data_IF_691911615510
#
_entry.id   IF_691911615510
#
_cell.length_a   1.000
_cell.length_b   1.000
_cell.length_c   1.000
_cell.angle_alpha   90.00
_cell.angle_beta   90.00
_cell.angle_gamma   90.00
#
_symmetry.space_group_name_H-M   'P 1'
#
loop_
_entity.id
_entity.type
_entity.pdbx_description
1 polymer ?
#
# COMPACT_ATOMS: atom_id res chain seq x y z
N UNK A 1 -6.24 -43.01 -58.17
CA UNK A 1 -7.23 -43.36 -57.45
C UNK A 1 -7.10 -42.71 -55.92
N UNK A 2 -7.92 -41.86 -55.51
CA UNK A 2 -8.06 -40.85 -53.88
C UNK A 2 -7.10 -41.04 -53.18
N UNK A 3 -6.21 -40.52 -52.97
CA UNK A 3 -5.86 -40.20 -51.51
C UNK A 3 -6.76 -40.11 -50.39
N UNK A 4 -7.18 -40.96 -49.59
CA UNK A 4 -8.17 -40.59 -48.37
C UNK A 4 -7.19 -39.94 -47.43
N UNK A 5 -7.43 -38.14 -47.46
CA UNK A 5 -7.32 -37.68 -46.29
C UNK A 5 -8.00 -38.11 -44.93
N UNK A 6 -7.55 -38.48 -43.65
CA UNK A 6 -8.46 -39.33 -43.04
C UNK A 6 -8.66 -38.05 -41.93
N UNK A 7 -9.98 -37.78 -41.38
CA UNK A 7 -10.36 -36.17 -40.67
C UNK A 7 -9.45 -36.11 -39.35
N UNK A 8 -8.24 -35.73 -39.40
CA UNK A 8 -7.68 -35.21 -38.50
C UNK A 8 -8.30 -34.62 -37.66
N UNK A 9 -9.48 -33.88 -37.72
CA UNK A 9 -10.73 -33.44 -36.78
C UNK A 9 -11.15 -33.85 -35.91
N UNK A 10 -11.35 -35.55 -36.06
CA UNK A 10 -11.87 -36.30 -35.17
C UNK A 10 -10.98 -36.38 -33.82
N UNK A 11 -9.99 -36.92 -34.51
CA UNK A 11 -9.32 -36.80 -33.11
C UNK A 11 -8.54 -35.77 -32.21
N UNK A 12 -8.49 -34.31 -32.79
CA UNK A 12 -8.48 -33.52 -32.27
C UNK A 12 -9.46 -32.94 -31.35
N UNK A 13 -10.71 -33.19 -32.04
CA UNK A 13 -11.99 -33.08 -30.52
C UNK A 13 -12.20 -33.82 -29.23
N UNK A 14 -11.93 -34.77 -29.93
CA UNK A 14 -11.36 -35.88 -28.52
C UNK A 14 -10.77 -35.74 -27.84
N UNK A 15 -9.67 -35.18 -27.96
CA UNK A 15 -8.16 -34.81 -26.94
C UNK A 15 -8.91 -33.43 -26.27
N UNK A 16 -9.34 -32.82 -27.04
CA UNK A 16 -9.76 -31.75 -26.34
C UNK A 16 -11.03 -31.66 -25.22
N UNK A 17 -12.33 -33.11 -25.31
CA UNK A 17 -12.65 -33.02 -24.86
C UNK A 17 -12.18 -33.93 -23.28
N UNK A 18 -11.55 -34.76 -23.97
CA UNK A 18 -10.93 -35.18 -22.43
C UNK A 18 -9.94 -34.10 -21.75
N UNK A 19 -9.13 -33.25 -22.47
CA UNK A 19 -8.73 -32.49 -21.83
C UNK A 19 -9.58 -31.64 -20.87
N UNK A 20 -10.81 -31.32 -21.27
CA UNK A 20 -12.14 -30.47 -20.60
C UNK A 20 -12.34 -31.22 -19.64
N UNK A 21 -12.52 -32.37 -19.25
CA UNK A 21 -13.27 -33.38 -18.83
C UNK A 21 -12.17 -33.54 -17.50
N UNK A 22 -10.72 -33.70 -17.64
CA UNK A 22 -9.98 -34.19 -16.66
C UNK A 22 -9.80 -32.83 -16.46
N UNK A 23 -10.04 -31.18 -16.61
CA UNK A 23 -9.63 -30.38 -16.02
C UNK A 23 -10.53 -30.27 -14.61
N UNK A 24 -11.84 -30.59 -15.46
CA UNK A 24 -13.16 -30.33 -14.81
C UNK A 24 -12.75 -31.52 -13.04
N UNK A 25 -13.11 -32.62 -13.77
CA UNK A 25 -12.76 -33.53 -12.46
C UNK A 25 -11.28 -32.89 -11.29
N UNK A 26 -10.49 -32.55 -11.52
CA UNK A 26 -9.34 -32.02 -11.51
C UNK A 26 -10.02 -30.68 -10.33
N UNK A 27 -10.82 -29.78 -11.29
CA UNK A 27 -11.60 -28.55 -10.67
C UNK A 27 -12.06 -29.34 -9.58
N UNK A 28 -13.07 -30.42 -9.51
CA UNK A 28 -13.93 -30.85 -8.82
C UNK A 28 -13.15 -31.41 -7.25
N UNK A 29 -11.99 -32.45 -7.80
CA UNK A 29 -11.80 -32.87 -6.90
C UNK A 29 -10.70 -31.96 -5.64
N UNK A 30 -10.54 -30.92 -6.57
CA UNK A 30 -9.19 -30.22 -5.86
C UNK A 30 -10.22 -29.17 -4.87
N UNK A 31 -11.74 -28.68 -5.20
CA UNK A 31 -12.66 -28.26 -4.45
C UNK A 31 -13.04 -29.02 -3.07
N UNK A 32 -13.21 -30.22 -3.37
CA UNK A 32 -13.99 -31.16 -2.22
C UNK A 32 -12.23 -31.32 -1.70
N UNK A 33 -10.84 -31.39 -2.08
CA UNK A 33 -9.70 -31.62 -1.24
C UNK A 33 -10.00 -29.85 -0.49
N UNK A 34 -10.36 -29.17 -0.97
CA UNK A 34 -10.51 -27.68 0.09
C UNK A 34 -11.23 -27.56 1.27
N UNK A 35 -12.90 -28.10 0.86
CA UNK A 35 -13.98 -28.40 1.37
C UNK A 35 -13.69 -28.79 2.39
N UNK A 36 -12.90 -30.56 2.33
CA UNK A 36 -12.10 -31.42 3.73
C UNK A 36 -11.69 -30.70 4.48
N UNK A 37 -10.30 -29.77 4.77
CA UNK A 37 -10.35 -28.82 5.58
C UNK A 37 -11.02 -28.08 6.76
N UNK A 38 -11.61 -28.93 7.36
CA UNK A 38 -12.73 -28.22 8.27
C UNK A 38 -12.42 -27.31 9.22
N UNK A 39 -12.09 -26.07 8.87
CA UNK A 39 -12.34 -24.90 9.76
C UNK A 39 -13.88 -24.01 9.58
N UNK A 40 -14.62 -24.35 10.75
CA UNK A 40 -15.94 -23.45 10.35
C UNK A 40 -15.80 -21.97 10.53
N UNK A 41 -15.71 -21.77 9.00
CA UNK A 41 -16.08 -20.40 8.28
C UNK A 41 -16.88 -19.59 8.38
N UNK A 42 -16.97 -18.43 9.04
CA UNK A 42 -18.25 -17.02 8.99
C UNK A 42 -18.86 -17.60 7.70
N UNK A 43 -20.47 -17.36 7.38
CA UNK A 43 -21.31 -17.39 6.14
C UNK A 43 -20.74 -16.75 5.13
N UNK A 44 -20.97 -16.91 3.88
CA UNK A 44 -20.90 -15.86 3.06
C UNK A 44 -20.65 -16.43 1.63
N UNK A 45 -20.88 -15.41 0.37
CA UNK A 45 -21.35 -15.96 -0.66
C UNK A 45 -20.41 -16.99 -1.96
N UNK A 46 -21.03 -17.63 -2.17
CA UNK A 46 -19.86 -18.94 -2.72
C UNK A 46 -19.46 -18.19 -3.89
N UNK A 47 -18.72 -18.07 -4.00
CA UNK A 47 -17.36 -17.90 -5.22
C UNK A 47 -17.42 -19.31 -6.04
N UNK A 48 -16.77 -18.81 -7.70
CA UNK A 48 -16.31 -19.59 -8.30
C UNK A 48 -15.13 -20.24 -7.97
N UNK A 49 -15.29 -21.33 -8.91
CA UNK A 49 -13.80 -22.27 -9.06
C UNK A 49 -12.53 -21.41 -9.39
N UNK A 50 -11.39 -21.88 -8.47
CA UNK A 50 -10.40 -20.68 -8.76
C UNK A 50 -10.43 -19.33 -8.40
N UNK A 51 -11.06 -18.70 -9.08
CA UNK A 51 -11.13 -16.99 -9.09
C UNK A 51 -12.41 -16.41 -8.08
N UNK A 52 -13.04 -17.61 -6.86
CA UNK A 52 -13.60 -16.92 -5.98
C UNK A 52 -14.79 -15.79 -6.48
N UNK A 53 -14.94 -14.76 -5.29
CA UNK A 53 -15.92 -13.89 -5.92
C UNK A 53 -15.51 -13.00 -6.94
N UNK A 54 -14.34 -12.69 -7.21
CA UNK A 54 -13.40 -11.73 -7.67
C UNK A 54 -14.15 -11.27 -8.80
N UNK A 55 -15.04 -11.93 -9.83
CA UNK A 55 -15.80 -11.61 -11.37
C UNK A 55 -17.04 -10.56 -10.97
N UNK A 56 -17.28 -11.03 -9.22
CA UNK A 56 -19.07 -10.50 -8.58
C UNK A 56 -18.26 -9.32 -7.85
N UNK A 57 -16.93 -8.80 -7.66
CA UNK A 57 -16.61 -7.73 -7.17
C UNK A 57 -17.62 -6.29 -7.88
N UNK A 58 -17.95 -5.21 -6.50
CA UNK A 58 -18.02 -4.18 -7.62
C UNK A 58 -17.15 -2.85 -7.30
N UNK A 59 -16.79 -2.42 -7.92
CA UNK A 59 -15.83 -1.18 -7.93
C UNK A 59 -15.51 -0.44 -6.75
N UNK A 60 -17.09 -0.12 -6.28
CA UNK A 60 -17.05 0.44 -4.69
C UNK A 60 -17.31 -1.12 -4.04
N UNK A 61 -15.64 -1.14 -3.13
CA UNK A 61 -16.00 -2.30 -2.50
C UNK A 61 -16.33 -1.88 -1.30
N UNK A 62 -16.46 -0.82 -0.60
CA UNK A 62 -16.85 -0.81 0.91
C UNK A 62 -18.68 -0.82 0.60
N UNK A 63 -19.02 -0.19 -0.26
CA UNK A 63 -20.94 -0.46 -0.21
C UNK A 63 -21.43 -1.50 -0.42
N UNK A 64 -20.29 -2.14 -1.47
CA UNK A 64 -20.81 -3.86 -1.76
C UNK A 64 -20.83 -4.35 -0.51
N UNK A 65 -19.68 -4.34 0.14
CA UNK A 65 -19.28 -5.11 1.49
C UNK A 65 -20.17 -5.14 2.26
N UNK A 66 -20.57 -3.57 2.33
CA UNK A 66 -22.15 -2.95 3.86
C UNK A 66 -23.24 -3.75 2.87
N UNK A 67 -23.53 -4.35 2.04
CA UNK A 67 -24.58 -4.51 1.26
C UNK A 67 -24.77 -6.55 1.37
N UNK A 68 -23.33 -6.88 1.40
CA UNK A 68 -23.50 -8.06 1.88
C UNK A 68 -23.08 -8.47 3.31
N UNK A 69 -22.92 -7.39 3.97
CA UNK A 69 -23.02 -7.72 5.53
C UNK A 69 -24.86 -8.06 6.11
N UNK A 70 -25.33 -6.95 5.19
CA UNK A 70 -27.00 -7.29 5.42
C UNK A 70 -27.60 -8.59 5.29
N UNK A 71 -26.75 -9.47 4.45
CA UNK A 71 -27.33 -10.79 4.05
C UNK A 71 -26.69 -11.68 4.72
N UNK A 72 -25.38 -11.63 4.85
CA UNK A 72 -24.65 -12.84 5.66
C UNK A 72 -24.44 -12.24 7.05
N UNK A 73 -24.41 -10.91 7.14
CA UNK A 73 -23.81 -10.51 9.27
C UNK A 73 -23.23 -9.73 9.27
N UNK A 74 -22.49 -9.36 10.26
CA UNK A 74 -21.73 -8.78 10.47
C UNK A 74 -20.27 -9.47 10.64
N UNK A 75 -20.05 -10.77 10.36
CA UNK A 75 -18.94 -11.37 9.85
C UNK A 75 -18.76 -12.44 9.30
N UNK A 76 -18.44 -11.86 7.79
CA UNK A 76 -18.32 -13.20 6.59
C UNK A 76 -17.53 -13.44 5.95
N UNK A 77 -17.15 -14.27 5.29
CA UNK A 77 -15.42 -14.76 4.22
C UNK A 77 -16.40 -14.75 3.22
N UNK A 78 -15.43 -14.48 1.95
CA UNK A 78 -15.48 -14.87 0.69
C UNK A 78 -13.96 -14.98 0.22
N UNK A 79 -14.22 -15.65 -1.04
CA UNK A 79 -12.51 -16.05 -1.46
C UNK A 79 -12.45 -14.96 -2.61
N UNK A 80 -11.20 -14.43 -2.69
CA UNK A 80 -10.79 -13.44 -3.59
C UNK A 80 -9.16 -14.25 -4.60
N UNK A 81 -9.67 -15.04 -5.41
CA UNK A 81 -8.97 -16.08 -6.15
C UNK A 81 -8.21 -17.19 -5.56
N UNK A 82 -6.90 -16.74 -5.15
CA UNK A 82 -6.22 -18.11 -4.14
C UNK A 82 -6.57 -17.84 -2.59
N UNK A 83 -6.67 -16.39 -2.22
CA UNK A 83 -6.86 -16.16 -0.89
C UNK A 83 -8.57 -16.08 -0.46
N UNK A 84 -8.58 -16.30 1.56
CA UNK A 84 -9.70 -16.23 1.81
C UNK A 84 -9.85 -15.16 2.35
N UNK A 85 -10.92 -14.26 2.26
CA UNK A 85 -11.14 -12.00 2.61
C UNK A 85 -12.24 -13.06 3.56
N UNK A 86 -12.18 -12.40 5.19
CA UNK A 86 -12.84 -12.15 5.78
C UNK A 86 -13.49 -10.92 6.17
N UNK A 87 -14.51 -10.38 6.20
CA UNK A 87 -15.09 -8.75 6.13
C UNK A 87 -15.88 -8.55 7.88
N UNK A 88 -15.22 -7.91 8.02
CA UNK A 88 -15.83 -7.24 9.67
C UNK A 88 -16.48 -5.97 9.81
N UNK A 89 -17.96 -6.17 9.76
CA UNK A 89 -18.36 -5.31 9.31
C UNK A 89 -19.68 -4.54 11.23
N UNK A 90 -19.24 -5.22 11.93
CA UNK A 90 -19.88 -4.64 13.47
C UNK A 90 -18.61 -4.16 14.42
N UNK A 91 -19.21 -2.89 15.00
CA UNK A 91 -17.62 -2.52 15.91
C UNK A 91 -17.30 -3.24 17.24
N UNK A 92 -18.06 -4.38 17.37
CA UNK A 92 -17.61 -4.77 18.49
C UNK A 92 -16.77 -5.67 18.18
N UNK A 93 -17.10 -6.60 17.00
CA UNK A 93 -15.88 -7.46 16.85
C UNK A 93 -14.72 -6.97 15.93
N UNK A 94 -14.93 -5.81 15.57
CA UNK A 94 -13.30 -4.72 15.25
C UNK A 94 -13.05 -5.01 16.24
N UNK A 95 -13.40 -4.11 17.51
CA UNK A 95 -12.76 -3.75 18.43
C UNK A 95 -12.00 -4.94 19.26
N UNK A 96 -12.80 -6.48 18.97
CA UNK A 96 -11.90 -7.77 19.69
C UNK A 96 -10.73 -7.77 18.81
N UNK A 97 -11.11 -7.93 17.42
CA UNK A 97 -9.93 -8.18 16.05
C UNK A 97 -9.16 -7.29 16.19
N UNK A 98 -8.93 -5.73 16.77
CA UNK A 98 -7.85 -4.74 16.77
C UNK A 98 -7.41 -5.33 18.19
N UNK A 99 -8.02 -5.09 19.39
CA UNK A 99 -7.22 -4.74 20.42
C UNK A 99 -6.50 -6.01 20.90
N UNK A 100 -6.76 -7.30 20.52
CA UNK A 100 -6.27 -8.62 20.78
C UNK A 100 -4.71 -9.02 20.22
N UNK A 101 -3.80 -8.97 20.84
CA UNK A 101 -2.35 -8.82 20.39
C UNK A 101 -1.87 -9.96 20.00
N UNK A 102 -2.80 -10.94 19.54
CA UNK A 102 -2.53 -11.85 18.78
C UNK A 102 -3.35 -12.05 17.74
N UNK A 103 -4.44 -11.13 17.33
CA UNK A 103 -4.83 -10.23 15.67
C UNK A 103 -3.73 -9.51 15.55
N UNK A 104 -2.41 -9.38 16.07
CA UNK A 104 -1.62 -8.12 15.66
C UNK A 104 -1.41 -8.30 14.11
N UNK A 105 -1.05 -6.98 13.83
CA UNK A 105 -1.08 -6.42 12.66
C UNK A 105 -0.61 -6.89 11.34
N UNK A 106 0.11 -8.20 11.86
CA UNK A 106 0.56 -9.13 11.11
C UNK A 106 -0.65 -9.93 9.74
N UNK A 107 -1.93 -9.86 10.18
CA UNK A 107 -3.52 -9.58 9.24
C UNK A 107 -3.88 -8.96 9.07
N UNK A 108 -3.73 -7.46 9.48
CA UNK A 108 -4.57 -6.32 9.31
C UNK A 108 -3.96 -5.28 8.37
N UNK A 109 -2.59 -5.52 8.28
CA UNK A 109 -1.91 -4.80 7.66
C UNK A 109 -1.30 -5.33 6.80
N UNK A 110 -0.68 -4.91 5.98
CA UNK A 110 0.26 -5.51 4.83
C UNK A 110 1.19 -5.91 5.15
N UNK A 111 1.28 -7.46 5.60
CA UNK A 111 2.45 -8.63 5.67
C UNK A 111 2.24 -8.77 7.60
N UNK A 112 2.81 -9.80 7.60
CA UNK A 112 3.77 -11.03 7.23
C UNK A 112 3.19 -12.45 7.71
N UNK A 113 4.12 -13.31 7.52
CA UNK A 113 3.65 -15.05 7.95
C UNK A 113 2.66 -15.89 7.54
N UNK A 114 2.08 -16.62 6.77
CA UNK A 114 1.86 -17.55 6.75
C UNK A 114 1.77 -17.64 5.01
N UNK A 115 2.87 -18.21 4.59
CA UNK A 115 3.01 -18.46 3.32
C UNK A 115 1.64 -17.55 2.15
N UNK A 116 1.76 -16.22 2.43
CA UNK A 116 0.70 -15.25 1.70
C UNK A 116 2.16 -14.43 1.00
N UNK A 117 1.44 -14.10 -0.33
CA UNK A 117 2.21 -12.82 -1.39
C UNK A 117 1.74 -11.91 -0.67
N UNK A 118 2.65 -10.82 0.00
CA UNK A 118 3.08 -9.64 0.43
C UNK A 118 2.29 -8.45 -1.41
N UNK A 119 1.85 -7.92 -0.58
CA UNK A 119 1.33 -6.95 -2.34
C UNK A 119 3.03 -6.49 -3.16
N UNK A 120 2.41 -6.69 -4.46
CA UNK A 120 3.44 -6.15 -4.94
C UNK A 120 4.33 -4.99 -4.96
N UNK A 121 3.81 -3.69 -4.27
CA UNK A 121 4.14 -2.91 -3.72
C UNK A 121 5.05 -3.13 -2.57
N UNK A 122 4.57 -4.12 -1.36
CA UNK A 122 5.68 -4.05 -0.14
C UNK A 122 6.87 -5.38 -0.93
N UNK A 123 6.56 -5.71 -1.73
CA UNK A 123 7.70 -6.91 -2.29
C UNK A 123 8.78 -6.06 -2.75
N UNK A 124 8.22 -4.97 -3.62
CA UNK A 124 9.46 -4.48 -4.31
C UNK A 124 9.98 -3.48 -3.18
N UNK A 125 9.60 -2.90 -2.04
CA UNK A 125 10.41 -1.99 -0.94
C UNK A 125 11.06 -3.20 -0.24
N UNK A 126 11.01 -4.44 -0.05
CA UNK A 126 12.05 -5.54 0.34
C UNK A 126 12.96 -5.99 -0.90
N UNK A 127 12.42 -6.29 -1.77
CA UNK A 127 13.75 -6.62 -2.69
C UNK A 127 14.63 -5.17 -2.36
N UNK A 128 14.33 -4.08 -3.41
CA UNK A 128 15.20 -3.03 -2.86
C UNK A 128 16.16 -2.32 -1.71
N UNK A 129 15.46 -2.97 -0.48
CA UNK A 129 16.09 -3.32 0.91
C UNK A 129 17.43 -4.38 0.51
N UNK A 130 17.83 -4.85 -0.12
CA UNK A 130 18.60 -6.06 0.02
C UNK A 130 19.04 -6.96 1.35
N UNK A 131 17.52 -7.43 2.31
CA UNK A 131 17.97 -7.91 3.25
C UNK A 131 18.63 -7.20 4.85
N UNK A 132 18.81 -6.03 4.75
CA UNK A 132 19.71 -5.79 6.47
C UNK A 132 18.80 -4.62 6.86
N UNK A 133 17.57 -3.96 5.88
CA UNK A 133 16.37 -2.76 6.68
C UNK A 133 15.29 -3.41 5.81
N UNK A 134 14.72 -4.80 6.14
CA UNK A 134 13.47 -5.16 6.24
C UNK A 134 12.61 -4.66 7.56
N UNK A 135 11.79 -3.25 7.42
CA UNK A 135 10.63 -2.90 7.75
C UNK A 135 9.46 -4.22 8.15
N UNK A 136 10.06 -5.62 8.63
CA UNK A 136 8.54 -6.11 9.54
C UNK A 136 8.39 -5.61 10.76
N UNK A 137 6.30 -5.70 9.89
CA UNK A 137 5.37 -5.50 10.62
C UNK A 137 5.14 -5.65 11.87
N UNK A 138 5.46 -5.12 12.90
CA UNK A 138 5.62 -5.20 14.11
C UNK A 138 7.43 -5.34 14.80
N UNK A 139 7.94 -5.95 14.47
CA UNK A 139 9.30 -5.78 14.16
C UNK A 139 9.72 -5.21 14.96
N UNK A 140 11.12 -4.93 15.67
CA UNK A 140 11.09 -4.42 16.82
C UNK A 140 12.07 -2.66 15.94
N UNK A 141 12.32 -2.63 15.19
CA UNK A 141 12.76 -1.66 14.10
C UNK A 141 11.20 -0.90 14.04
N UNK A 142 10.30 -1.82 13.53
CA UNK A 142 8.87 -1.04 13.34
C UNK A 142 8.04 -0.44 14.40
N UNK A 143 8.77 -0.93 15.37
CA UNK A 143 7.82 -0.12 16.51
C UNK A 143 8.62 0.86 17.59
N UNK A 144 9.98 1.03 16.97
CA UNK A 144 10.73 1.63 17.59
C UNK A 144 10.57 3.32 16.56
N UNK A 145 9.94 3.02 15.05
CA UNK A 145 9.81 4.18 14.26
C UNK A 145 8.12 4.52 14.34
N UNK A 146 7.56 3.45 14.65
CA UNK A 146 5.94 4.21 14.94
C UNK A 146 6.53 4.75 16.61
N UNK A 147 6.97 4.57 17.29
CA UNK A 147 6.92 5.26 18.29
C UNK A 147 7.67 6.58 18.54
N UNK A 148 8.61 6.38 17.78
CA UNK A 148 9.26 7.64 17.38
C UNK A 148 8.32 8.99 16.82
N UNK A 149 7.71 8.26 15.47
CA UNK A 149 6.45 9.40 14.89
C UNK A 149 5.57 9.50 16.08
N UNK A 150 4.78 8.90 16.85
CA UNK A 150 3.66 9.06 17.35
C UNK A 150 4.11 9.36 18.53
N UNK A 151 5.55 9.88 19.30
CA UNK A 151 5.55 10.22 20.72
C UNK A 151 6.30 11.69 20.33
N UNK A 152 6.75 11.50 19.48
CA UNK A 152 7.56 12.54 19.17
C UNK A 152 7.27 13.63 17.94
N UNK A 153 6.92 13.35 17.27
CA UNK A 153 6.95 13.91 15.60
C UNK A 153 4.63 14.27 15.98
N UNK A 154 4.33 13.59 15.77
CA UNK A 154 2.66 13.43 15.89
C UNK A 154 2.46 13.76 17.21
N UNK A 155 3.17 13.82 18.24
CA UNK A 155 2.82 14.57 19.61
C UNK A 155 1.94 16.11 19.66
N UNK A 156 1.15 16.42 20.57
CA UNK A 156 0.65 17.77 20.64
C UNK A 156 2.31 18.56 20.90
N UNK A 157 2.91 18.67 21.67
CA UNK A 157 4.27 19.23 21.65
C UNK A 157 5.02 19.22 19.97
N UNK A 158 4.78 17.93 19.19
CA UNK A 158 5.89 17.81 18.10
C UNK A 158 4.95 19.01 16.77
N UNK A 159 3.37 18.47 17.41
CA UNK A 159 2.52 19.63 16.16
C UNK A 159 2.82 21.12 16.85
N UNK A 160 2.89 21.40 18.37
CA UNK A 160 3.32 22.63 18.01
C UNK A 160 4.12 23.04 17.71
N UNK A 161 5.51 22.46 17.52
CA UNK A 161 6.86 23.11 17.22
C UNK A 161 7.10 23.41 15.91
N UNK A 162 6.07 22.44 14.90
CA UNK A 162 5.90 22.71 13.22
C UNK A 162 4.34 23.69 13.09
N UNK A 163 3.76 24.57 14.38
CA UNK A 163 2.65 25.20 14.07
C UNK A 163 3.12 25.98 12.58
N UNK A 164 4.19 27.06 12.93
CA UNK A 164 4.46 28.08 12.18
C UNK A 164 4.50 27.55 10.77
N UNK A 165 5.19 26.37 10.48
CA UNK A 165 5.07 26.07 8.97
C UNK A 165 3.71 25.37 8.48
N UNK A 166 2.73 25.22 9.13
CA UNK A 166 1.58 24.39 8.92
C UNK A 166 0.95 25.80 8.24
N UNK A 167 0.77 26.95 9.32
CA UNK A 167 0.46 28.37 9.45
C UNK A 167 0.61 28.98 8.18
N UNK A 168 1.94 29.05 7.70
CA UNK A 168 2.22 29.69 6.62
C UNK A 168 2.10 28.84 5.21
N UNK A 169 1.85 27.98 5.12
CA UNK A 169 0.99 26.95 3.61
C UNK A 169 -0.62 27.75 4.00
N UNK A 170 -1.26 27.25 4.60
CA UNK A 170 -2.37 27.57 4.60
C UNK A 170 -2.83 28.79 4.46
N UNK A 171 -2.20 29.93 5.10
CA UNK A 171 -2.42 31.29 4.78
C UNK A 171 -1.80 31.70 3.17
N UNK A 172 -1.13 31.23 2.55
CA UNK A 172 -0.49 31.00 1.28
C UNK A 172 -1.99 30.49 0.51
N UNK A 173 -2.33 29.49 0.82
CA UNK A 173 -3.67 28.81 -0.15
C UNK A 173 -4.44 29.95 -0.08
N UNK A 174 -4.86 30.39 1.17
CA UNK A 174 -6.01 31.12 1.32
C UNK A 174 -5.51 32.75 0.52
N UNK A 175 -4.54 33.33 0.71
CA UNK A 175 -4.36 34.38 -0.39
C UNK A 175 -4.14 34.07 -1.80
N UNK A 176 -4.22 32.72 -2.28
CA UNK A 176 -4.25 32.35 -3.67
C UNK A 176 -5.23 32.37 -3.82
N UNK A 177 -6.24 32.18 -3.09
CA UNK A 177 -8.08 31.60 -2.95
C UNK A 177 -8.36 32.93 -3.35
N UNK A 178 -7.81 34.00 -2.68
CA UNK A 178 -8.61 35.24 -2.55
C UNK A 178 -8.40 35.97 -3.69
N UNK A 179 -6.98 35.91 -4.23
CA UNK A 179 -6.51 36.49 -5.81
C UNK A 179 -7.30 36.16 -6.79
N UNK A 180 -8.39 34.65 -6.37
CA UNK A 180 -9.19 34.11 -7.65
C UNK A 180 -10.62 34.20 -7.08
N UNK A 181 -10.96 35.32 -6.08
CA UNK A 181 -12.34 35.63 -5.91
C UNK A 181 -12.71 35.73 -7.66
N UNK A 182 -14.23 35.23 -7.50
CA UNK A 182 -15.00 35.13 -8.89
C UNK A 182 -14.74 34.45 -9.88
N UNK A 183 -14.02 33.25 -9.94
CA UNK A 183 -13.59 32.28 -10.62
C UNK A 183 -13.80 31.08 -10.25
N UNK A 184 -14.04 29.78 -11.11
CA UNK A 184 -14.34 28.91 -10.54
C UNK A 184 -12.98 27.65 -10.11
N UNK A 185 -12.97 27.53 -9.12
CA UNK A 185 -11.81 26.91 -8.98
C UNK A 185 -11.95 25.25 -8.30
N UNK A 186 -11.31 24.34 -8.62
CA UNK A 186 -11.16 23.51 -8.26
C UNK A 186 -10.58 22.97 -6.64
N UNK A 187 -11.56 22.75 -5.72
CA UNK A 187 -11.25 22.70 -4.15
C UNK A 187 -10.76 21.24 -4.26
N UNK A 188 -11.03 20.25 -4.54
CA UNK A 188 -10.24 18.52 -4.63
C UNK A 188 -8.41 19.08 -4.76
N UNK A 189 -8.50 19.31 -5.89
CA UNK A 189 -6.87 19.39 -6.56
C UNK A 189 -6.21 20.79 -5.60
N UNK A 190 -6.87 22.04 -5.25
CA UNK A 190 -6.47 22.56 -4.41
C UNK A 190 -6.21 22.09 -2.61
N UNK A 191 -6.63 21.68 -2.18
CA UNK A 191 -6.51 21.26 -0.85
C UNK A 191 -5.74 19.80 -1.22
N UNK A 192 -5.40 19.39 -2.40
CA UNK A 192 -4.72 18.28 -2.20
C UNK A 192 -2.90 19.05 -2.68
N UNK A 193 -3.03 19.95 -3.41
CA UNK A 193 -1.54 20.67 -3.41
C UNK A 193 -1.61 21.30 -1.73
N UNK A 194 -2.38 22.13 -0.88
CA UNK A 194 -2.12 22.93 0.07
C UNK A 194 -1.55 21.17 1.34
N UNK A 195 -2.46 20.01 1.51
CA UNK A 195 -1.94 18.89 2.12
C UNK A 195 -0.49 19.03 1.87
N UNK A 196 -0.36 18.55 0.72
CA UNK A 196 0.93 18.10 0.36
C UNK A 196 2.00 19.01 0.89
N UNK A 197 1.82 20.90 0.41
CA UNK A 197 2.87 21.72 1.02
C UNK A 197 3.29 21.48 2.54
N UNK A 198 1.83 21.33 3.48
CA UNK A 198 1.89 21.50 4.88
C UNK A 198 3.06 19.76 5.11
N UNK A 199 2.68 19.00 4.38
CA UNK A 199 3.66 17.78 4.60
C UNK A 199 5.06 18.08 4.41
N UNK A 200 5.30 18.73 3.26
CA UNK A 200 6.49 18.94 3.16
C UNK A 200 7.49 19.75 3.54
N UNK A 201 6.91 20.67 4.06
CA UNK A 201 7.04 21.74 5.06
C UNK A 201 7.35 21.43 5.93
N UNK A 202 6.59 20.31 6.98
CA UNK A 202 6.81 20.18 8.07
C UNK A 202 7.47 19.25 7.91
N UNK A 203 7.74 17.93 7.09
CA UNK A 203 8.90 17.10 7.46
C UNK A 203 10.83 17.25 7.33
N UNK A 204 10.58 18.57 6.24
CA UNK A 204 12.25 18.70 6.38
C UNK A 204 12.33 20.72 5.82
N UNK A 205 11.54 20.93 6.42
CA UNK A 205 11.44 22.35 6.31
C UNK A 205 11.15 22.89 5.15
N UNK A 206 11.18 24.60 4.87
CA UNK A 206 11.47 25.39 3.74
C UNK A 206 12.76 25.51 2.79
N UNK A 207 13.46 24.21 3.69
CA UNK A 207 15.03 24.71 3.55
C UNK A 207 15.80 24.26 2.07
N UNK A 208 14.93 24.80 0.96
CA UNK A 208 15.50 24.78 -0.01
C UNK A 208 15.44 26.66 -0.45
N UNK A 209 16.56 27.09 -0.63
CA UNK A 209 16.53 28.53 -0.26
C UNK A 209 16.69 29.10 -1.44
N UNK A 210 16.83 28.27 -2.79
CA UNK A 210 16.28 28.90 -3.85
C UNK A 210 14.68 28.56 -4.28
N UNK A 211 13.65 29.43 -4.59
CA UNK A 211 12.26 29.27 -5.01
C UNK A 211 11.99 28.58 -5.95
N UNK A 212 13.30 28.26 -6.98
CA UNK A 212 13.37 27.53 -8.17
C UNK A 212 13.84 26.04 -8.07
N UNK A 213 14.60 26.07 -7.23
CA UNK A 213 14.80 24.41 -6.63
C UNK A 213 13.47 23.57 -6.13
N UNK A 214 13.10 24.87 -5.16
CA UNK A 214 12.13 24.13 -4.06
C UNK A 214 10.82 23.99 -5.01
N UNK A 215 10.40 24.62 -6.01
CA UNK A 215 9.70 24.26 -6.70
C UNK A 215 9.71 23.04 -7.56
N UNK A 216 10.99 22.61 -7.88
CA UNK A 216 11.69 21.53 -8.53
C UNK A 216 11.52 20.08 -7.35
N UNK A 217 12.04 20.06 -6.39
CA UNK A 217 12.26 18.87 -5.61
C UNK A 217 10.53 18.65 -5.07
N UNK A 218 9.56 19.86 -4.93
CA UNK A 218 8.52 19.72 -4.06
C UNK A 218 7.51 19.11 -5.50
N UNK A 219 7.83 19.74 -6.59
CA UNK A 219 6.85 18.88 -7.50
C UNK A 219 7.08 17.42 -8.02
N UNK A 220 8.88 17.02 -8.13
CA UNK A 220 8.96 15.76 -7.83
C UNK A 220 8.74 14.95 -6.93
N UNK A 221 8.37 14.88 -6.21
CA UNK A 221 8.00 14.46 -4.55
C UNK A 221 6.37 14.56 -4.98
N UNK A 222 6.12 15.46 -5.34
CA UNK A 222 4.24 15.83 -5.80
C UNK A 222 3.86 14.17 -6.64
N UNK A 223 4.53 14.35 -7.60
CA UNK A 223 4.46 13.43 -9.23
C UNK A 223 4.55 12.48 -8.76
N UNK A 224 6.00 11.87 -8.03
CA UNK A 224 6.12 10.59 -7.30
C UNK A 224 5.38 9.90 -6.42
N UNK A 225 4.13 10.67 -5.50
CA UNK A 225 3.76 10.70 -4.70
C UNK A 225 2.07 9.88 -5.31
N UNK A 226 1.78 11.00 -6.14
CA UNK A 226 0.48 10.35 -6.86
C UNK A 226 0.72 9.28 -7.81
N UNK A 227 2.16 9.00 -8.30
CA UNK A 227 2.03 7.54 -9.11
C UNK A 227 2.38 6.86 -7.92
N UNK A 228 2.80 6.72 -6.93
CA UNK A 228 2.89 5.73 -6.00
C UNK A 228 1.29 5.18 -5.42
N UNK A 229 0.53 6.64 -4.91
CA UNK A 229 -0.77 6.54 -4.82
C UNK A 229 -1.87 5.54 -6.51
N UNK A 230 -1.52 5.84 -7.19
CA UNK A 230 -2.30 5.38 -8.44
C UNK A 230 -1.59 3.91 -8.40
N UNK A 231 -0.41 3.45 -8.24
CA UNK A 231 -0.01 2.18 -8.11
C UNK A 231 -0.64 1.38 -6.98
N UNK A 232 -1.16 1.89 -5.96
CA UNK A 232 -1.37 1.53 -4.83
C UNK A 232 -2.90 0.85 -4.62
N UNK A 233 -3.52 1.69 -5.62
CA UNK A 233 -5.02 1.85 -5.87
C UNK A 233 -5.41 0.72 -7.07
N UNK A 234 -4.41 0.35 -8.15
CA UNK A 234 -4.50 -0.25 -9.27
C UNK A 234 -4.96 -2.14 -8.48
N UNK A 235 -6.51 -2.61 -8.78
CA UNK A 235 -5.77 -4.42 -8.66
C UNK A 235 -5.06 -4.97 -9.54
N UNK A 236 -4.56 -5.74 -8.75
CA UNK A 236 -3.22 -6.84 -8.92
C UNK A 236 -3.53 -8.13 -8.63
N UNK A 237 -3.37 -8.92 -10.00
CA UNK A 237 -3.82 -10.50 -10.05
C UNK A 237 -2.80 -11.47 -9.07
N UNK A 238 -1.59 -10.81 -9.03
CA UNK A 238 -0.52 -11.42 -8.38
C UNK A 238 -0.54 -11.01 -6.69
N UNK A 239 -1.40 -10.26 -6.26
CA UNK A 239 -1.92 -10.22 -4.96
C UNK A 239 -3.25 -11.34 -4.82
N UNK A 240 -4.08 -12.04 -5.38
CA UNK A 240 -5.17 -12.45 -5.78
C UNK A 240 -4.45 -14.17 -6.05
N UNK A 241 -3.42 -14.38 -6.96
CA UNK A 241 -2.57 -15.45 -7.00
C UNK A 241 -1.16 -15.86 -6.86
N UNK A 242 -1.08 -15.82 -5.51
CA UNK A 242 0.10 -16.25 -4.88
C UNK A 242 1.26 -16.79 -5.97
N UNK A 243 0.40 -18.15 -7.17
CA UNK A 243 1.64 -19.11 -7.66
C UNK A 243 2.46 -17.63 -8.64
N UNK A 244 1.05 -16.71 -9.10
CA UNK A 244 1.64 -15.78 -10.20
C UNK A 244 2.76 -14.95 -9.84
N UNK A 245 2.71 -14.73 -8.19
CA UNK A 245 3.45 -13.45 -8.50
C UNK A 245 4.85 -13.73 -8.17
N UNK A 246 5.61 -14.44 -8.62
CA UNK A 246 7.01 -14.61 -9.15
C UNK A 246 6.61 -13.95 -10.34
N UNK A 247 5.85 -13.49 -11.21
CA UNK A 247 5.84 -13.35 -13.13
C UNK A 247 5.82 -11.75 -12.89
N UNK A 248 5.27 -11.22 -11.96
CA UNK A 248 4.57 -9.54 -11.87
C UNK A 248 4.04 -9.37 -13.28
N UNK A 249 3.33 -9.96 -13.77
CA UNK A 249 2.33 -9.97 -14.96
C UNK A 249 1.96 -8.57 -15.09
N UNK A 250 1.60 -7.75 -14.19
CA UNK A 250 1.21 -5.91 -14.39
C UNK A 250 2.56 -4.97 -14.34
N UNK A 251 3.66 -5.39 -13.98
CA UNK A 251 4.86 -5.13 -13.70
C UNK A 251 4.51 -4.00 -12.78
N UNK A 252 3.76 -4.33 -11.40
CA UNK A 252 3.57 -3.19 -10.39
C UNK A 252 4.20 -3.72 -9.67
N UNK A 253 5.33 -4.14 -9.35
CA UNK A 253 6.59 -4.83 -8.61
C UNK A 253 7.40 -3.64 -9.22
N UNK A 254 7.51 -4.13 -10.29
CA UNK A 254 8.97 -3.36 -10.93
C UNK A 254 8.74 -1.48 -10.97
N UNK A 255 7.20 -1.29 -11.44
CA UNK A 255 7.66 0.27 -11.19
C UNK A 255 7.47 0.69 -10.08
N UNK A 256 6.95 0.06 -8.86
CA UNK A 256 6.82 0.81 -7.74
C UNK A 256 8.63 0.29 -7.03
N UNK A 257 9.12 -0.67 -7.38
CA UNK A 257 10.66 -0.46 -7.78
C UNK A 257 11.49 0.44 -7.67
N UNK A 258 11.40 1.06 -9.15
CA UNK A 258 11.59 2.43 -9.35
C UNK A 258 11.30 3.65 -9.01
N UNK A 259 9.76 3.91 -8.81
CA UNK A 259 9.61 5.01 -7.96
C UNK A 259 10.01 4.83 -6.28
N UNK A 260 10.28 4.22 -5.48
CA UNK A 260 11.00 3.61 -4.25
C UNK A 260 12.64 4.05 -4.31
N UNK A 261 13.14 3.80 -5.48
CA UNK A 261 14.65 4.51 -5.84
C UNK A 261 14.54 5.71 -5.74
N UNK A 262 13.55 6.46 -6.71
CA UNK A 262 13.13 7.66 -6.92
C UNK A 262 13.53 8.21 -5.67
N UNK A 263 12.38 7.68 -4.84
CA UNK A 263 11.93 8.23 -3.52
C UNK A 263 13.01 8.53 -2.72
N UNK A 264 13.62 7.35 -2.53
CA UNK A 264 15.10 7.24 -1.26
C UNK A 264 16.48 8.08 -2.16
N UNK A 265 16.40 8.54 -3.52
CA UNK A 265 17.54 9.47 -3.36
C UNK A 265 17.05 10.80 -3.41
N UNK A 266 15.67 11.75 -3.62
CA UNK A 266 15.34 12.50 -2.84
C UNK A 266 15.20 12.65 -1.46
N UNK A 267 14.84 11.97 -0.69
CA UNK A 267 15.22 11.83 0.85
C UNK A 267 17.09 11.79 1.07
N UNK A 268 17.68 11.19 0.28
CA UNK A 268 18.97 11.50 0.83
C UNK A 268 19.58 12.50 0.57
N UNK A 269 19.14 13.23 -0.68
CA UNK A 269 19.66 14.38 -0.85
C UNK A 269 19.52 15.55 -0.23
N UNK A 270 18.16 15.32 0.41
CA UNK A 270 17.67 16.57 1.33
C UNK A 270 18.62 16.35 2.72
N UNK A 271 18.82 14.63 3.24
CA UNK A 271 19.71 14.31 4.45
C UNK A 271 20.95 15.02 4.50
N UNK A 272 21.57 14.79 3.47
CA UNK A 272 22.72 15.13 3.34
C UNK A 272 22.99 17.12 2.73
N UNK A 273 21.93 17.32 2.10
CA UNK A 273 22.27 18.83 2.29
C UNK A 273 22.35 19.63 3.77
N UNK A 274 21.08 19.03 4.82
CA UNK A 274 21.01 18.88 6.01
C UNK A 274 22.03 19.05 6.99
N UNK A 275 22.61 18.05 6.33
CA UNK A 275 24.28 17.57 6.91
C UNK A 275 25.25 18.91 6.66
N UNK A 276 25.08 19.22 6.00
CA UNK A 276 26.21 20.33 5.09
C UNK A 276 26.50 22.20 5.42
N UNK A 277 24.80 22.01 6.12
CA UNK A 277 24.15 23.16 6.33
C UNK A 277 24.23 23.59 7.71
N UNK A 278 24.80 22.92 8.63
CA UNK A 278 24.71 23.17 9.81
C UNK A 278 24.03 23.66 10.77
N UNK A 279 24.36 23.55 11.88
CA UNK A 279 22.84 23.64 13.02
C UNK A 279 22.94 25.52 12.88
N UNK A 280 23.02 26.31 12.12
CA UNK A 280 22.66 27.57 11.93
C UNK A 280 21.22 27.66 11.66
N UNK A 281 20.64 28.21 12.72
CA UNK A 281 19.18 28.73 12.95
C UNK A 281 18.32 28.55 11.33
N UNK A 282 17.77 27.38 11.96
CA UNK A 282 16.20 27.28 10.86
C UNK A 282 14.83 26.09 11.67
N UNK A 283 14.15 26.48 11.45
CA UNK A 283 12.30 26.18 12.00
C UNK A 283 12.97 25.16 12.72
N UNK A 284 11.83 24.67 13.58
CA UNK A 284 11.97 23.10 13.88
C UNK A 284 11.67 22.38 13.08
N UNK A 285 11.66 21.09 12.39
CA UNK A 285 10.84 20.50 11.33
C UNK A 285 11.16 19.36 11.58
N UNK A 286 10.70 18.06 11.32
CA UNK A 286 10.87 17.11 12.01
C UNK A 286 12.30 16.16 11.16
N UNK A 287 12.74 16.24 10.24
CA UNK A 287 13.75 15.86 9.72
C UNK A 287 15.24 16.26 10.49
N UNK A 288 15.02 17.65 11.05
CA UNK A 288 16.42 18.06 12.44
C UNK A 288 15.80 17.38 13.76
N UNK A 289 14.65 17.22 13.93
CA UNK A 289 14.57 16.27 15.09
C UNK A 289 14.91 14.71 14.89
N UNK A 290 14.59 14.27 14.02
CA UNK A 290 15.24 13.24 13.63
C UNK A 290 17.10 12.92 13.21
N UNK A 291 17.37 13.82 12.93
CA UNK A 291 18.80 14.21 12.93
C UNK A 291 19.46 14.16 14.43
N UNK A 292 18.51 14.80 15.27
CA UNK A 292 18.93 14.80 16.74
C UNK A 292 18.82 13.60 17.71
N UNK A 293 17.41 12.42 17.29
CA UNK A 293 17.82 11.53 17.90
C UNK A 293 19.02 10.65 17.53
N UNK A 294 19.30 10.87 15.99
CA UNK A 294 20.36 9.87 15.44
C UNK A 294 21.24 10.26 16.50
N UNK A 295 21.99 11.55 16.81
CA UNK A 295 23.13 11.81 17.19
C UNK A 295 23.05 11.92 19.15
N UNK A 296 22.23 11.48 19.43
CA UNK A 296 21.61 11.23 20.87
C UNK A 296 21.68 9.91 21.09
N UNK A 297 21.76 8.66 19.41
CA UNK A 297 21.86 7.18 19.83
C UNK A 297 20.32 6.72 19.77
N UNK A 298 19.29 7.13 20.05
CA UNK A 298 18.03 6.88 20.52
C UNK A 298 17.45 6.02 18.68
N UNK A 299 17.98 6.31 17.71
CA UNK A 299 17.83 5.79 16.78
C UNK A 299 19.50 5.27 16.01
N UNK A 300 19.57 4.01 15.81
CA UNK A 300 20.59 3.37 15.17
C UNK A 300 21.03 4.16 13.75
N UNK A 301 22.22 4.49 13.03
CA UNK A 301 22.46 4.85 12.55
C UNK A 301 22.21 3.67 11.10
N UNK A 302 21.53 3.70 10.40
CA UNK A 302 21.99 2.48 9.49
C UNK A 302 23.51 3.03 8.96
N UNK A 303 24.42 1.93 9.08
CA UNK A 303 25.79 1.49 8.63
C UNK A 303 25.66 1.26 7.20
N UNK A 304 26.66 2.12 6.94
CA UNK A 304 26.63 2.66 5.70
C UNK A 304 27.28 1.16 4.48
N UNK A 305 26.60 0.78 3.34
CA UNK A 305 27.19 -0.43 2.57
C UNK A 305 28.30 -0.86 2.78
#
# INVERSE_FOLDING_TARGET
>A
MESSSFPTYSTTLLYSVAAVTAALFYVILFQRWRCRRGISLPPGPAGLPVVGSLPFLDPELHTYFARLARVYGPIFSLRLGGKLGVVISSPAIAREVLKDQRYDLRYLTLGPHIRQPRRSCCRARNRLRRGRHRLEPNGPTWRMLRRVCVREMLSPAGLDAVYGLRRREVRSTISHLYTRSGSPIDVGAQMFLTVMNVITSTLWGGTVEAADERSVVGREFRELVAEITDLLGRPNVSDFFPALARFDLQGIQKQMGVLLGRFDRIFADIIEQRRQQGAEKKDKDFLEFMLQLEAEGAIARPRSP
#
